data_IF_090927785353
#
_entry.id   IF_090927785353
#
_cell.length_a   1.000
_cell.length_b   1.000
_cell.length_c   1.000
_cell.angle_alpha   90.00
_cell.angle_beta   90.00
_cell.angle_gamma   90.00
#
_symmetry.space_group_name_H-M   'P 1'
#
loop_
_entity.id
_entity.type
_entity.pdbx_description
1 polymer ?
#
# COMPACT_ATOMS: atom_id res chain seq x y z
N UNK A 1 33.87 49.86 -46.36
CA UNK A 1 34.45 49.49 -47.57
C UNK A 1 33.11 48.78 -48.56
N UNK A 2 32.30 48.79 -49.35
CA UNK A 2 32.94 48.50 -50.78
C UNK A 2 32.86 47.36 -51.37
N UNK A 3 32.04 46.87 -52.04
CA UNK A 3 31.31 46.58 -53.07
C UNK A 3 30.38 46.46 -53.93
N UNK A 4 29.78 46.61 -54.26
CA UNK A 4 28.67 45.78 -55.19
C UNK A 4 28.91 45.76 -56.65
N UNK A 5 28.05 44.72 -57.39
CA UNK A 5 28.18 44.90 -58.55
C UNK A 5 27.04 43.26 -58.81
N UNK A 6 26.33 44.19 -59.47
CA UNK A 6 25.38 44.14 -60.79
C UNK A 6 25.34 43.19 -61.85
N UNK A 7 24.28 42.65 -62.54
CA UNK A 7 24.35 42.52 -63.97
C UNK A 7 23.77 40.65 -64.18
N UNK A 8 22.60 40.44 -64.80
CA UNK A 8 21.78 40.99 -65.49
C UNK A 8 20.70 39.97 -66.57
N UNK A 9 19.80 40.89 -66.69
CA UNK A 9 18.49 40.51 -67.12
C UNK A 9 18.96 39.49 -68.37
N UNK A 10 18.27 38.19 -68.71
CA UNK A 10 17.49 37.92 -69.91
C UNK A 10 16.12 37.75 -69.80
N UNK A 11 15.41 38.33 -70.51
CA UNK A 11 13.96 37.70 -70.51
C UNK A 11 13.78 36.56 -71.60
N UNK A 12 12.84 35.35 -71.45
CA UNK A 12 12.52 34.71 -72.61
C UNK A 12 11.00 34.24 -72.48
N UNK A 13 10.50 34.83 -73.11
CA UNK A 13 8.78 34.34 -72.85
C UNK A 13 8.99 33.20 -73.62
N UNK A 14 8.18 31.91 -72.91
CA UNK A 14 7.59 30.67 -73.33
C UNK A 14 5.99 31.07 -72.93
N UNK A 15 5.29 30.88 -74.42
CA UNK A 15 3.59 30.91 -74.62
C UNK A 15 3.38 29.27 -73.76
N UNK A 16 2.63 29.17 -72.46
CA UNK A 16 2.32 27.99 -72.28
C UNK A 16 1.15 27.64 -72.13
N UNK A 17 -0.03 26.80 -73.09
CA UNK A 17 -1.38 26.24 -72.83
C UNK A 17 -1.33 25.96 -71.26
N UNK A 18 -2.43 26.57 -70.93
CA UNK A 18 -2.76 26.20 -69.68
C UNK A 18 -3.90 25.20 -69.88
N UNK A 19 -3.85 24.05 -69.47
CA UNK A 19 -4.73 22.84 -68.98
C UNK A 19 -5.88 23.15 -68.10
N UNK A 20 -7.11 22.73 -68.11
CA UNK A 20 -8.44 23.39 -67.96
C UNK A 20 -8.85 22.31 -66.33
N UNK A 21 -8.79 23.93 -65.50
CA UNK A 21 -9.23 23.54 -63.91
C UNK A 21 -9.86 22.14 -63.78
N UNK A 22 -9.68 21.09 -63.76
CA UNK A 22 -10.44 20.23 -62.57
C UNK A 22 -10.79 20.45 -61.72
N UNK A 23 -12.36 20.84 -61.04
CA UNK A 23 -12.58 21.42 -59.73
C UNK A 23 -11.98 19.83 -58.86
N UNK A 24 -11.19 19.66 -58.07
CA UNK A 24 -11.20 18.54 -57.29
C UNK A 24 -12.05 19.22 -56.09
N UNK A 25 -12.86 18.23 -56.34
CA UNK A 25 -14.02 18.01 -55.09
C UNK A 25 -12.95 18.10 -53.49
N UNK A 26 -13.75 18.84 -52.92
CA UNK A 26 -12.93 18.46 -51.34
C UNK A 26 -13.36 17.22 -50.96
N UNK A 27 -13.07 16.25 -50.59
CA UNK A 27 -13.73 14.70 -49.99
C UNK A 27 -14.07 15.55 -48.54
N UNK A 28 -15.20 15.34 -47.98
CA UNK A 28 -15.89 15.85 -46.89
C UNK A 28 -15.44 14.80 -46.07
N UNK A 29 -14.40 15.38 -44.52
CA UNK A 29 -14.66 13.96 -44.12
C UNK A 29 -15.21 13.24 -43.20
N UNK A 30 -14.72 11.99 -43.80
CA UNK A 30 -15.86 10.41 -43.05
C UNK A 30 -16.08 10.98 -41.57
N UNK A 31 -17.54 10.93 -41.40
CA UNK A 31 -17.55 11.12 -39.58
C UNK A 31 -16.63 9.67 -39.26
N UNK A 32 -15.75 10.39 -38.09
CA UNK A 32 -15.59 9.39 -37.36
C UNK A 32 -16.04 8.64 -36.40
N UNK A 33 -16.59 7.35 -36.82
CA UNK A 33 -17.55 6.67 -36.34
C UNK A 33 -16.79 5.91 -34.88
N UNK A 34 -16.49 6.93 -34.15
CA UNK A 34 -16.02 6.32 -32.79
C UNK A 34 -16.76 5.15 -32.08
N UNK A 35 -16.42 3.85 -33.09
CA UNK A 35 -16.60 2.53 -32.46
C UNK A 35 -16.47 2.73 -30.74
N UNK A 36 -17.11 3.20 -29.82
CA UNK A 36 -17.02 2.80 -28.59
C UNK A 36 -17.82 1.11 -28.06
N UNK A 37 -16.68 0.15 -28.42
CA UNK A 37 -16.69 -0.82 -28.43
C UNK A 37 -17.09 -0.80 -26.76
N UNK A 38 -18.79 -1.10 -26.15
CA UNK A 38 -18.99 -1.85 -24.90
C UNK A 38 -18.10 -2.94 -24.76
N UNK A 39 -17.04 -2.40 -23.56
CA UNK A 39 -16.53 -4.01 -22.92
C UNK A 39 -17.08 -4.65 -23.10
N UNK A 40 -17.33 -5.78 -23.26
CA UNK A 40 -18.24 -7.00 -23.23
C UNK A 40 -18.17 -6.92 -21.72
N UNK A 41 -19.62 -7.21 -20.87
CA UNK A 41 -19.46 -7.50 -19.35
C UNK A 41 -18.96 -8.24 -18.84
N UNK A 42 -17.57 -7.95 -18.67
CA UNK A 42 -17.13 -8.67 -17.48
C UNK A 42 -17.87 -9.32 -16.29
N UNK A 43 -18.50 -10.01 -15.90
CA UNK A 43 -19.53 -10.19 -15.13
C UNK A 43 -18.54 -9.58 -13.85
N UNK A 44 -19.54 -8.78 -13.09
CA UNK A 44 -19.13 -8.14 -11.79
C UNK A 44 -19.03 -8.98 -10.71
N UNK A 45 -17.65 -9.38 -10.61
CA UNK A 45 -17.26 -10.28 -9.46
C UNK A 45 -17.72 -9.93 -8.08
N UNK A 46 -18.64 -10.54 -7.76
CA UNK A 46 -18.40 -10.79 -6.27
C UNK A 46 -17.75 -10.90 -4.82
N UNK A 47 -17.83 -10.55 -3.86
CA UNK A 47 -17.16 -10.88 -2.36
C UNK A 47 -17.77 -11.37 -1.59
N UNK A 48 -17.98 -12.36 -0.62
CA UNK A 48 -18.52 -12.45 0.32
C UNK A 48 -18.05 -12.08 1.51
N UNK A 49 -18.38 -11.03 2.32
CA UNK A 49 -17.85 -10.18 3.05
C UNK A 49 -18.41 -10.64 4.62
N UNK A 50 -17.56 -10.83 5.64
CA UNK A 50 -17.92 -10.95 6.68
C UNK A 50 -17.75 -9.50 7.43
N UNK A 51 -18.83 -9.44 8.11
CA UNK A 51 -19.09 -7.69 8.91
C UNK A 51 -20.18 -7.88 10.35
N UNK A 52 -19.02 -7.91 11.60
CA UNK A 52 -20.17 -7.93 12.39
C UNK A 52 -21.40 -9.13 12.60
N UNK A 53 -20.51 -10.40 12.26
CA UNK A 53 -21.08 -11.89 12.40
C UNK A 53 -22.23 -12.05 11.21
N UNK A 54 -22.34 -11.41 10.63
CA UNK A 54 -23.30 -11.36 8.83
C UNK A 54 -22.31 -11.50 8.17
N UNK A 55 -22.31 -12.41 6.86
CA UNK A 55 -21.93 -12.50 5.65
C UNK A 55 -22.97 -11.66 4.55
N UNK A 56 -23.03 -10.54 3.52
CA UNK A 56 -22.80 -9.70 3.02
C UNK A 56 -22.23 -10.20 1.37
N UNK A 57 -23.45 -9.90 0.50
CA UNK A 57 -22.57 -10.13 -0.97
C UNK A 57 -21.94 -8.53 -1.41
N UNK A 58 -21.11 -7.78 -2.10
CA UNK A 58 -20.53 -7.29 -2.14
C UNK A 58 -19.73 -7.13 -3.66
N UNK A 59 -20.06 -6.00 -4.51
CA UNK A 59 -19.35 -6.13 -5.95
C UNK A 59 -17.82 -5.65 -5.55
N UNK A 60 -16.74 -6.37 -6.16
CA UNK A 60 -15.57 -6.18 -6.35
C UNK A 60 -14.77 -4.82 -6.37
N UNK A 61 -15.51 -3.64 -7.16
CA UNK A 61 -15.20 -3.00 -7.33
C UNK A 61 -15.26 -1.76 -5.62
N UNK A 62 -17.20 -1.92 -5.45
CA UNK A 62 -17.46 -1.15 -4.30
C UNK A 62 -16.55 -1.45 -3.21
N UNK A 63 -16.26 -2.79 -2.32
CA UNK A 63 -15.74 -3.85 -1.58
C UNK A 63 -14.32 -2.83 -1.66
N UNK A 64 -13.45 -2.56 -3.08
CA UNK A 64 -12.33 -1.71 -2.91
C UNK A 64 -12.18 -0.57 -2.70
N UNK A 65 -13.58 0.57 -3.21
CA UNK A 65 -13.14 1.64 -2.90
C UNK A 65 -13.54 2.02 -1.64
N UNK A 66 -14.59 1.23 -0.81
CA UNK A 66 -14.73 0.79 0.76
C UNK A 66 -13.56 0.52 1.48
N UNK A 67 -12.22 -0.64 1.45
CA UNK A 67 -11.10 -0.75 1.69
C UNK A 67 -10.01 1.10 1.43
N UNK A 68 -9.87 1.35 -0.06
CA UNK A 68 -9.19 2.36 -0.45
C UNK A 68 -9.82 3.70 0.84
N UNK A 69 -10.82 4.12 0.75
CA UNK A 69 -11.15 5.19 1.81
C UNK A 69 -11.09 4.34 3.64
N UNK A 70 -11.28 3.43 3.36
CA UNK A 70 -11.13 3.03 4.82
C UNK A 70 -9.77 3.12 5.25
N UNK A 71 -8.83 3.01 4.14
CA UNK A 71 -7.16 2.75 4.53
C UNK A 71 -6.32 4.12 4.32
N UNK A 72 -6.63 4.53 3.13
CA UNK A 72 -6.17 5.97 3.06
C UNK A 72 -7.14 7.11 3.02
N UNK A 73 -6.36 8.40 3.40
CA UNK A 73 -7.19 9.87 3.36
C UNK A 73 -7.85 9.73 1.84
N UNK A 74 -8.64 10.64 1.31
CA UNK A 74 -8.96 11.00 -0.15
C UNK A 74 -8.39 11.95 -0.65
N UNK A 75 -6.94 13.18 0.46
CA UNK A 75 -6.12 13.63 0.01
C UNK A 75 -5.20 13.09 -0.90
N UNK A 76 -4.73 11.61 -0.68
CA UNK A 76 -3.64 11.09 -1.15
C UNK A 76 -3.65 11.35 -2.81
N UNK A 77 -2.71 11.77 -3.54
CA UNK A 77 -2.47 11.51 -4.68
C UNK A 77 -2.83 10.36 -5.29
N UNK A 78 -3.43 10.86 -6.72
CA UNK A 78 -4.38 9.64 -7.06
C UNK A 78 -3.45 8.51 -7.80
N UNK A 79 -2.18 8.49 -7.83
CA UNK A 79 -1.27 6.81 -7.67
C UNK A 79 -0.86 6.75 -6.67
N UNK A 80 -1.34 6.95 -5.10
CA UNK A 80 -0.89 6.43 -3.95
C UNK A 80 -2.57 5.40 -4.01
N UNK A 81 -3.74 6.02 -5.12
CA UNK A 81 -5.01 5.18 -4.06
C UNK A 81 -4.78 4.20 -5.63
N UNK A 82 -4.59 4.21 -6.73
CA UNK A 82 -3.81 3.19 -7.55
C UNK A 82 -3.19 2.37 -6.73
N UNK A 83 -2.24 2.11 -6.51
CA UNK A 83 -1.49 1.55 -5.69
C UNK A 83 -2.64 0.56 -4.53
N UNK A 84 -2.37 1.56 -3.69
CA UNK A 84 -3.74 1.01 -2.34
C UNK A 84 -4.51 -0.45 -3.28
N UNK A 85 -5.05 0.28 -4.16
CA UNK A 85 -6.45 -0.49 -4.77
C UNK A 85 -5.60 -1.92 -5.58
N UNK A 86 -4.82 -1.82 -6.27
CA UNK A 86 -4.25 -2.81 -6.60
C UNK A 86 -3.54 -4.09 -5.56
N UNK A 87 -3.13 -3.54 -4.54
CA UNK A 87 -2.78 -4.23 -3.26
C UNK A 87 -3.92 -4.73 -2.43
N UNK A 88 -5.04 -3.83 -2.02
CA UNK A 88 -6.01 -4.40 -2.03
C UNK A 88 -6.85 -5.40 -2.34
N UNK A 89 -6.88 -5.48 -3.55
CA UNK A 89 -7.57 -6.60 -4.73
C UNK A 89 -6.30 -7.68 -4.27
N UNK A 90 -4.90 -7.77 -4.66
CA UNK A 90 -4.09 -8.94 -4.18
C UNK A 90 -4.22 -9.79 -3.36
N UNK A 91 -4.99 -8.34 -2.11
CA UNK A 91 -5.03 -9.24 -0.57
C UNK A 91 -6.30 -9.75 -0.71
N UNK A 92 -7.51 -9.23 -1.15
CA UNK A 92 -8.69 -10.21 -0.82
C UNK A 92 -9.03 -11.19 -2.54
N UNK A 93 -8.27 -11.08 -3.52
CA UNK A 93 -7.80 -12.30 -3.90
C UNK A 93 -6.75 -13.59 -3.48
N UNK A 94 -6.43 -12.97 -2.55
CA UNK A 94 -5.68 -14.21 -2.11
C UNK A 94 -5.96 -14.63 -0.88
N UNK A 95 -6.91 -14.05 -0.02
CA UNK A 95 -7.95 -14.60 0.84
C UNK A 95 -8.84 -15.33 0.43
N UNK A 96 -9.32 -15.30 -0.68
CA UNK A 96 -10.44 -15.81 -1.01
C UNK A 96 -9.63 -17.50 -1.37
N UNK A 97 -8.76 -17.53 -2.26
CA UNK A 97 -8.14 -18.68 -2.72
C UNK A 97 -7.63 -19.42 -1.30
N UNK A 98 -7.22 -18.44 -0.21
CA UNK A 98 -7.04 -19.39 0.98
C UNK A 98 -8.15 -19.94 2.25
N UNK A 99 -9.25 -19.46 1.84
CA UNK A 99 -10.08 -19.91 2.54
C UNK A 99 -9.75 -19.67 3.97
N UNK A 100 -9.66 -18.37 4.39
CA UNK A 100 -9.65 -18.35 5.69
C UNK A 100 -10.90 -17.65 6.45
N UNK A 101 -11.66 -17.88 6.03
CA UNK A 101 -13.41 -17.62 6.91
C UNK A 101 -14.24 -18.87 5.97
N UNK A 102 -14.85 -19.60 6.92
CA UNK A 102 -15.67 -20.51 6.40
C UNK A 102 -16.67 -20.25 5.15
N UNK A 103 -17.18 -19.21 5.82
CA UNK A 103 -18.32 -18.47 4.71
C UNK A 103 -18.51 -17.45 4.13
N UNK A 104 -17.46 -17.06 4.37
CA UNK A 104 -16.70 -15.53 3.28
C UNK A 104 -15.57 -15.57 2.90
N UNK A 105 -15.37 -14.46 1.85
CA UNK A 105 -14.13 -14.65 1.49
C UNK A 105 -13.03 -13.57 1.94
N UNK A 106 -13.64 -12.56 3.17
CA UNK A 106 -12.80 -11.83 3.64
C UNK A 106 -13.45 -11.41 4.34
N UNK A 107 -13.20 -10.59 5.95
CA UNK A 107 -14.09 -9.61 6.84
C UNK A 107 -13.36 -8.39 6.92
N UNK A 108 -14.41 -7.59 7.41
CA UNK A 108 -14.45 -5.89 7.01
C UNK A 108 -13.29 -5.55 8.62
N UNK A 109 -12.42 -6.49 9.42
CA UNK A 109 -11.39 -6.14 10.59
C UNK A 109 -10.06 -5.76 10.04
N UNK A 110 -9.40 -4.83 10.18
CA UNK A 110 -7.87 -4.31 9.61
C UNK A 110 -7.29 -5.41 10.49
N UNK A 111 -7.62 -6.06 11.67
CA UNK A 111 -6.41 -7.01 12.48
C UNK A 111 -6.90 -8.48 11.85
N UNK A 112 -7.62 -8.62 11.30
CA UNK A 112 -7.86 -9.88 10.54
C UNK A 112 -7.42 -9.96 9.01
N UNK A 113 -8.18 -9.34 8.14
CA UNK A 113 -8.13 -8.53 6.90
C UNK A 113 -7.73 -7.10 6.31
N UNK A 114 -8.80 -6.80 6.27
CA UNK A 114 -8.41 -5.04 5.83
C UNK A 114 -9.60 -4.26 6.46
N UNK A 115 -9.46 -2.77 7.07
CA UNK A 115 -10.41 -2.23 6.99
C UNK A 115 -11.29 -2.51 6.23
N UNK A 116 -12.78 -1.98 6.38
CA UNK A 116 -13.79 -2.04 5.44
C UNK A 116 -14.94 -1.41 5.93
N UNK A 117 -14.95 -0.15 5.63
CA UNK A 117 -16.30 0.90 6.58
C UNK A 117 -17.29 0.60 5.40
N UNK A 118 -18.67 0.74 5.88
CA UNK A 118 -19.86 0.70 5.41
C UNK A 118 -19.43 2.24 4.16
N UNK A 119 -21.00 2.16 3.57
CA UNK A 119 -20.56 3.17 2.45
C UNK A 119 -21.66 4.47 3.82
N UNK A 120 -22.26 4.32 4.38
CA UNK A 120 -22.99 4.96 5.56
C UNK A 120 -21.84 5.82 6.13
N UNK A 121 -21.40 4.54 6.93
CA UNK A 121 -19.54 5.29 7.47
C UNK A 121 -18.99 5.84 6.96
N UNK A 122 -18.64 5.73 5.88
CA UNK A 122 -17.93 6.80 5.00
C UNK A 122 -18.40 8.22 4.75
N UNK A 123 -19.56 8.34 4.18
CA UNK A 123 -20.50 9.37 4.38
C UNK A 123 -20.33 9.90 5.48
N UNK A 124 -20.48 9.28 6.83
CA UNK A 124 -20.33 9.92 7.92
C UNK A 124 -18.62 10.87 8.41
N UNK A 125 -18.00 9.83 7.74
CA UNK A 125 -16.32 10.25 7.94
C UNK A 125 -16.28 11.45 6.70
N UNK A 126 -17.11 11.54 5.99
CA UNK A 126 -16.20 12.83 4.69
C UNK A 126 -17.83 13.54 4.75
N UNK A 127 -18.77 13.46 5.19
CA UNK A 127 -19.94 14.10 5.24
C UNK A 127 -19.74 14.87 3.71
N UNK A 128 -19.83 15.85 3.51
CA UNK A 128 -20.49 16.63 2.11
C UNK A 128 -19.25 16.64 1.33
N UNK A 129 -18.13 16.41 1.84
CA UNK A 129 -16.95 16.02 0.44
C UNK A 129 -16.77 14.15 0.59
N UNK A 130 -18.09 13.61 0.76
CA UNK A 130 -18.39 11.81 0.32
C UNK A 130 -17.86 11.05 -1.00
N UNK A 131 -18.81 12.26 -1.79
CA UNK A 131 -18.82 12.12 -3.59
C UNK A 131 -17.66 11.93 -4.29
N UNK A 132 -16.83 13.16 -3.84
CA UNK A 132 -15.87 13.23 -4.79
C UNK A 132 -14.94 12.16 -3.81
N UNK A 133 -14.93 12.28 -2.74
CA UNK A 133 -13.73 11.16 -2.28
C UNK A 133 -14.06 9.53 -2.78
N UNK A 134 -15.25 9.12 -3.11
CA UNK A 134 -15.74 8.29 -3.47
C UNK A 134 -15.22 8.08 -4.87
N UNK A 135 -15.80 9.30 -5.71
CA UNK A 135 -15.50 8.59 -7.09
C UNK A 135 -13.84 8.89 -6.93
N UNK A 136 -12.96 9.47 -6.75
CA UNK A 136 -11.83 9.18 -6.87
C UNK A 136 -11.05 8.21 -6.21
N UNK A 137 -11.83 7.02 -5.01
CA UNK A 137 -11.24 5.97 -4.82
C UNK A 137 -12.25 5.25 -6.06
N UNK A 138 -13.18 4.88 -6.83
CA UNK A 138 -13.32 4.48 -7.59
C UNK A 138 -12.83 4.82 -8.73
N UNK A 139 -12.44 5.64 -9.48
CA UNK A 139 -11.20 5.89 -10.19
C UNK A 139 -10.04 5.02 -10.32
N UNK A 140 -9.43 5.30 -8.93
CA UNK A 140 -8.34 4.77 -8.75
C UNK A 140 -8.19 2.49 -8.70
N UNK A 141 -9.80 2.40 -8.42
CA UNK A 141 -9.99 0.73 -8.80
C UNK A 141 -10.13 0.81 -10.28
N UNK A 142 -10.83 1.76 -11.03
CA UNK A 142 -11.43 1.23 -11.86
C UNK A 142 -10.04 1.24 -13.02
N UNK A 143 -9.22 2.15 -12.93
CA UNK A 143 -8.07 2.80 -13.95
C UNK A 143 -7.36 1.82 -13.54
N UNK A 144 -6.95 0.68 -12.29
CA UNK A 144 -6.16 -0.49 -12.07
C UNK A 144 -7.01 -1.67 -11.76
N UNK A 145 -8.38 -1.86 -12.80
CA UNK A 145 -9.11 -3.07 -13.12
C UNK A 145 -7.86 -4.21 -13.63
N UNK A 146 -8.58 -5.22 -13.00
CA UNK A 146 -7.73 -6.32 -13.08
C UNK A 146 -6.56 -6.47 -13.08
N UNK A 147 -5.68 -5.73 -12.32
CA UNK A 147 -4.58 -5.92 -11.88
C UNK A 147 -4.26 -6.25 -10.46
N UNK A 148 -3.18 -7.50 -10.62
CA UNK A 148 -2.92 -7.94 -9.27
C UNK A 148 -1.26 -7.99 -9.07
N UNK A 149 -0.86 -8.26 -7.79
CA UNK A 149 0.28 -8.35 -7.73
C UNK A 149 0.73 -10.23 -7.53
N UNK A 150 2.27 -10.36 -7.95
CA UNK A 150 2.28 -11.97 -8.05
C UNK A 150 3.83 -11.74 -7.93
N UNK A 151 4.35 -13.06 -6.98
CA UNK A 151 5.77 -13.49 -7.29
C UNK A 151 5.96 -14.76 -7.61
N UNK A 152 6.63 -15.05 -8.72
CA UNK A 152 7.12 -16.46 -9.02
C UNK A 152 5.52 -17.05 -9.58
N UNK A 153 4.59 -16.26 -10.14
CA UNK A 153 3.55 -16.38 -10.94
C UNK A 153 2.03 -16.89 -10.16
N UNK A 154 2.63 -17.00 -8.41
CA UNK A 154 1.46 -16.66 -7.74
C UNK A 154 1.06 -15.39 -7.08
N UNK A 155 0.10 -14.92 -5.98
CA UNK A 155 -0.24 -13.93 -5.88
C UNK A 155 0.06 -13.87 -4.40
N UNK A 156 0.73 -12.31 -4.02
CA UNK A 156 1.50 -12.42 -2.93
C UNK A 156 0.80 -11.84 -1.59
N UNK A 157 1.01 -11.81 -0.51
CA UNK A 157 0.76 -11.26 0.65
C UNK A 157 0.97 -9.95 0.69
N UNK A 158 0.15 -8.89 -0.33
CA UNK A 158 0.16 -7.24 -0.25
C UNK A 158 0.09 -6.90 1.16
N UNK A 159 0.51 -6.66 1.75
CA UNK A 159 0.76 -6.50 3.11
C UNK A 159 0.81 -4.66 2.97
N UNK A 160 0.01 -3.66 3.99
CA UNK A 160 -0.02 -2.60 3.95
C UNK A 160 0.11 -2.01 5.36
N UNK A 161 0.37 -0.93 5.34
CA UNK A 161 0.65 -0.05 7.08
C UNK A 161 0.74 1.57 6.76
N UNK A 162 0.05 2.53 7.64
CA UNK A 162 -0.40 3.35 8.12
C UNK A 162 1.09 4.40 7.18
N UNK A 163 2.47 4.36 8.09
CA UNK A 163 3.83 4.78 8.01
C UNK A 163 4.45 4.28 9.07
N UNK A 164 5.59 4.34 8.09
CA UNK A 164 7.33 3.35 8.52
C UNK A 164 8.28 3.95 9.01
N UNK A 165 7.66 5.16 9.52
CA UNK A 165 8.73 6.18 10.44
C UNK A 165 10.39 6.00 9.92
N UNK A 166 10.74 6.07 8.56
CA UNK A 166 11.14 6.34 7.77
C UNK A 166 12.18 4.84 6.93
N UNK A 167 11.37 3.82 7.35
CA UNK A 167 12.16 2.78 7.14
C UNK A 167 10.96 1.55 7.01
N UNK A 168 10.66 0.60 6.26
CA UNK A 168 9.65 -0.67 6.33
C UNK A 168 10.91 -1.77 6.98
N UNK A 169 9.63 -2.82 7.42
CA UNK A 169 10.67 -3.69 8.03
C UNK A 169 10.89 -5.40 6.90
N UNK A 170 11.71 -5.83 6.87
CA UNK A 170 10.96 -7.11 6.65
C UNK A 170 10.56 -8.45 7.54
N UNK A 171 9.63 -8.99 6.30
CA UNK A 171 8.14 -10.23 7.48
C UNK A 171 9.13 -10.87 8.52
N UNK A 172 10.10 -11.66 7.96
CA UNK A 172 11.02 -12.12 9.06
C UNK A 172 11.53 -11.65 10.38
N UNK A 173 11.50 -10.56 10.22
CA UNK A 173 11.76 -9.52 11.34
C UNK A 173 10.48 -9.69 12.54
N UNK A 174 9.33 -9.47 11.97
CA UNK A 174 7.67 -9.19 12.47
C UNK A 174 7.24 -10.42 12.98
N UNK A 175 7.15 -11.27 11.68
CA UNK A 175 6.42 -12.78 11.71
C UNK A 175 7.76 -14.04 11.64
N UNK A 176 8.61 -14.02 11.79
CA UNK A 176 9.44 -15.15 11.89
C UNK A 176 9.15 -15.88 10.23
N UNK A 177 8.51 -15.22 9.48
CA UNK A 177 8.88 -16.46 8.05
C UNK A 177 9.93 -14.94 7.28
N UNK A 178 10.63 -16.19 6.26
CA UNK A 178 11.11 -15.30 5.36
C UNK A 178 10.58 -15.25 4.01
N UNK A 179 10.45 -13.44 3.66
CA UNK A 179 9.21 -13.72 1.98
C UNK A 179 9.94 -12.65 1.65
N UNK A 180 10.31 -13.02 0.20
CA UNK A 180 11.32 -12.56 -0.79
C UNK A 180 10.85 -11.22 -1.37
N UNK A 181 9.38 -11.01 -1.18
CA UNK A 181 8.99 -9.93 -1.57
C UNK A 181 8.20 -8.70 -0.73
N UNK A 182 8.77 -9.27 0.44
CA UNK A 182 8.35 -8.38 1.94
C UNK A 182 9.99 -8.20 2.70
N UNK A 183 10.78 -7.42 1.92
CA UNK A 183 11.88 -6.68 2.62
C UNK A 183 11.89 -5.15 2.89
N UNK A 184 12.94 -5.14 4.02
CA UNK A 184 12.83 -3.59 4.36
C UNK A 184 13.43 -2.66 3.43
N UNK A 185 12.77 -1.68 3.30
CA UNK A 185 13.40 -0.48 2.48
C UNK A 185 13.13 0.97 2.81
N UNK A 186 14.26 1.68 2.71
CA UNK A 186 13.98 3.07 3.05
C UNK A 186 12.75 3.82 2.34
N UNK A 187 11.98 4.54 3.48
CA UNK A 187 10.46 5.12 2.66
C UNK A 187 10.37 6.60 3.67
N UNK A 188 11.16 7.39 2.89
CA UNK A 188 11.11 8.98 3.22
C UNK A 188 9.70 9.51 2.96
N UNK A 189 9.88 10.72 3.49
CA UNK A 189 8.85 12.10 3.28
C UNK A 189 7.76 11.86 3.65
N UNK A 190 7.70 11.03 5.28
CA UNK A 190 5.77 10.41 5.65
C UNK A 190 6.27 11.36 6.82
N UNK A 191 6.92 12.46 7.07
CA UNK A 191 6.97 13.10 8.69
C UNK A 191 5.39 14.21 8.89
N UNK A 192 5.04 14.28 7.29
CA UNK A 192 3.57 14.72 7.76
C UNK A 192 2.45 13.90 8.55
N UNK A 193 2.83 12.43 8.36
CA UNK A 193 1.68 11.76 8.98
C UNK A 193 1.26 12.25 10.50
N UNK A 194 0.22 12.22 10.77
CA UNK A 194 -0.16 12.62 12.33
C UNK A 194 -0.06 11.58 12.70
N UNK A 195 0.97 10.40 13.14
CA UNK A 195 0.85 9.29 14.05
C UNK A 195 2.40 8.70 13.65
N UNK A 196 3.24 10.22 12.98
CA UNK A 196 4.96 9.53 12.44
C UNK A 196 5.49 9.45 13.70
N UNK A 197 4.85 10.68 14.65
CA UNK A 197 5.89 10.22 15.95
C UNK A 197 4.63 10.22 17.27
N UNK A 198 5.15 9.40 18.02
CA UNK A 198 4.41 9.21 19.30
C UNK A 198 4.95 8.98 20.41
N UNK A 199 4.61 9.18 21.65
CA UNK A 199 5.30 9.07 22.84
C UNK A 199 4.40 8.51 23.97
N UNK A 200 4.64 7.03 24.60
CA UNK A 200 4.45 6.47 25.64
C UNK A 200 5.11 6.70 27.07
N UNK A 201 4.14 6.95 27.79
CA UNK A 201 5.48 7.15 29.23
C UNK A 201 4.99 6.17 30.35
N UNK A 202 5.80 5.64 30.74
CA UNK A 202 5.19 4.79 31.87
C UNK A 202 5.58 4.84 33.18
N UNK A 203 4.83 4.66 34.57
CA UNK A 203 6.40 4.34 35.61
C UNK A 203 7.11 3.28 35.78
N UNK A 204 8.17 3.37 36.51
CA UNK A 204 9.54 1.98 36.75
C UNK A 204 7.81 1.20 37.40
N UNK A 205 7.15 1.44 37.87
CA UNK A 205 6.51 0.14 38.72
C UNK A 205 5.92 -0.46 37.32
N UNK A 206 4.53 0.24 36.72
CA UNK A 206 4.70 -0.42 35.60
C UNK A 206 5.10 -0.74 34.45
N UNK A 207 6.40 -0.33 34.10
CA UNK A 207 7.19 -0.91 33.52
C UNK A 207 7.11 -2.38 33.88
N UNK A 208 7.51 -2.49 35.22
CA UNK A 208 8.15 -3.54 35.81
C UNK A 208 7.11 -4.61 35.64
N UNK A 209 5.98 -4.13 35.80
CA UNK A 209 5.03 -5.28 36.09
C UNK A 209 4.66 -5.89 35.09
N UNK A 210 4.74 -4.87 34.17
CA UNK A 210 4.38 -5.10 32.30
C UNK A 210 5.66 -6.44 31.87
N UNK A 211 6.47 -6.29 32.10
CA UNK A 211 7.71 -7.05 31.71
C UNK A 211 7.37 -8.16 32.62
N UNK A 212 7.57 -8.17 33.96
CA UNK A 212 7.15 -9.54 34.65
C UNK A 212 6.05 -10.32 33.78
N UNK A 213 5.26 -9.25 33.62
CA UNK A 213 3.70 -10.22 33.43
C UNK A 213 4.16 -11.15 32.05
N UNK A 214 4.82 -10.56 31.22
CA UNK A 214 5.35 -11.51 29.83
C UNK A 214 6.30 -12.44 30.35
N UNK A 215 7.57 -12.17 31.09
CA UNK A 215 8.33 -13.32 31.50
C UNK A 215 8.25 -12.75 33.34
N UNK A 216 8.11 -13.93 34.36
CA UNK A 216 7.73 -14.13 35.54
C UNK A 216 9.57 -13.82 35.96
N UNK A 217 10.13 -14.27 35.80
CA UNK A 217 11.66 -14.24 35.98
C UNK A 217 12.25 -13.17 35.91
N UNK A 218 12.14 -11.94 34.72
CA UNK A 218 12.72 -10.74 34.83
C UNK A 218 12.86 -10.28 36.10
N UNK A 219 14.32 -10.04 36.38
CA UNK A 219 14.94 -9.11 37.60
C UNK A 219 14.66 -7.74 37.53
N UNK A 220 13.84 -7.65 38.18
CA UNK A 220 13.30 -5.52 37.91
C UNK A 220 13.61 -5.18 39.11
N UNK A 221 14.50 -5.42 40.34
CA UNK A 221 14.77 -4.98 41.24
C UNK A 221 15.88 -3.88 41.42
N UNK A 222 15.94 -2.96 42.84
CA UNK A 222 17.24 -1.66 42.93
C UNK A 222 16.86 -0.43 41.95
N UNK A 223 17.65 0.02 41.19
CA UNK A 223 17.56 1.42 40.67
C UNK A 223 16.98 0.98 39.28
N UNK A 224 16.33 1.53 38.45
CA UNK A 224 15.53 0.92 37.37
C UNK A 224 16.71 1.47 36.17
N UNK A 225 17.08 2.94 36.39
CA UNK A 225 18.04 2.62 35.32
C UNK A 225 19.38 1.99 34.85
N UNK A 226 18.97 1.13 35.70
CA UNK A 226 19.62 -0.44 35.69
C UNK A 226 19.24 -1.28 34.73
N UNK A 227 17.82 -1.32 34.76
CA UNK A 227 16.97 -2.24 34.74
C UNK A 227 17.22 -3.14 32.75
N UNK A 228 17.43 -2.12 31.51
CA UNK A 228 17.73 -2.42 30.77
C UNK A 228 19.12 -2.47 30.29
N UNK A 229 19.61 -3.89 29.74
CA UNK A 229 20.73 -3.94 29.63
C UNK A 229 21.25 -3.69 28.28
N UNK A 230 20.60 -4.41 27.14
CA UNK A 230 20.76 -3.69 25.93
C UNK A 230 19.34 -3.81 24.55
N UNK A 231 19.61 -3.28 23.45
CA UNK A 231 18.70 -3.30 22.56
C UNK A 231 19.74 -4.02 21.42
N UNK A 232 19.21 -4.65 20.55
CA UNK A 232 19.44 -4.96 19.41
C UNK A 232 18.34 -4.17 18.39
N UNK A 233 18.72 -4.31 17.23
CA UNK A 233 17.65 -3.62 16.35
C UNK A 233 17.33 -4.86 14.75
N UNK A 234 16.24 -4.38 14.07
CA UNK A 234 16.40 -5.13 12.92
C UNK A 234 16.93 -4.54 11.65
N UNK A 235 16.85 -4.85 10.43
CA UNK A 235 17.36 -4.57 9.43
C UNK A 235 16.90 -3.19 8.74
N UNK A 236 15.06 -2.75 9.29
CA UNK A 236 14.39 -1.81 9.22
C UNK A 236 14.41 -0.57 10.56
N UNK A 237 15.35 -0.87 11.20
CA UNK A 237 15.83 0.16 12.43
C UNK A 237 14.46 -0.52 13.80
N UNK A 238 13.19 -1.01 13.58
CA UNK A 238 12.57 -1.80 14.18
C UNK A 238 13.77 -2.13 15.78
N UNK A 239 13.25 -2.28 17.06
CA UNK A 239 13.58 -3.40 17.80
C UNK A 239 13.35 -4.32 17.79
N UNK A 240 14.53 -5.39 17.37
CA UNK A 240 14.33 -6.51 17.39
C UNK A 240 14.29 -7.60 18.82
N UNK A 241 14.99 -7.20 19.52
CA UNK A 241 15.49 -7.74 21.01
C UNK A 241 15.85 -6.59 22.26
N UNK A 242 14.95 -6.33 23.16
CA UNK A 242 15.27 -5.98 24.38
C UNK A 242 15.53 -6.64 25.31
N UNK A 243 16.46 -6.67 26.29
CA UNK A 243 17.01 -6.98 27.34
C UNK A 243 17.19 -6.25 28.57
N UNK A 244 15.99 -7.19 29.39
CA UNK A 244 15.86 -6.22 30.71
C UNK A 244 15.62 -7.05 31.94
N UNK A 245 16.11 -6.88 33.02
CA UNK A 245 16.36 -7.77 34.04
C UNK A 245 17.12 -9.10 33.39
N UNK A 246 17.60 -9.37 32.84
CA UNK A 246 18.29 -10.57 31.98
C UNK A 246 17.71 -11.50 31.59
N UNK A 247 16.56 -11.18 31.18
CA UNK A 247 15.65 -11.51 29.92
C UNK A 247 15.55 -10.69 28.73
N UNK A 248 15.48 -11.58 27.58
CA UNK A 248 15.12 -10.82 26.60
C UNK A 248 13.49 -10.67 26.16
N UNK A 249 13.20 -9.50 25.13
CA UNK A 249 11.59 -9.57 25.12
C UNK A 249 11.76 -8.88 23.67
N UNK A 250 10.88 -9.59 22.84
CA UNK A 250 11.04 -8.93 21.02
C UNK A 250 10.51 -8.00 21.20
N UNK A 251 10.72 -6.72 20.36
CA UNK A 251 10.34 -5.45 20.18
C UNK A 251 8.75 -5.61 19.62
N UNK A 252 8.29 -6.52 18.71
CA UNK A 252 6.86 -6.83 18.59
C UNK A 252 5.59 -7.20 20.03
N UNK A 253 6.63 -7.98 20.62
CA UNK A 253 5.64 -8.14 22.70
C UNK A 253 5.96 -6.78 23.15
N UNK A 254 6.75 -6.35 22.70
CA UNK A 254 7.00 -4.76 23.88
C UNK A 254 5.70 -4.04 22.89
N UNK A 255 5.61 -3.78 21.76
CA UNK A 255 4.91 -3.27 21.18
C UNK A 255 3.34 -3.36 21.44
N UNK A 256 3.01 -4.72 21.62
CA UNK A 256 1.71 -5.30 22.27
C UNK A 256 1.39 -4.76 23.24
N UNK A 257 2.81 -4.95 24.17
CA UNK A 257 2.12 -4.55 25.77
C UNK A 257 2.34 -3.22 26.14
N UNK A 258 3.07 -2.64 25.39
CA UNK A 258 2.75 -0.97 25.92
C UNK A 258 1.68 -0.51 25.12
N UNK A 259 0.96 -0.98 24.04
CA UNK A 259 0.50 -0.43 23.23
C UNK A 259 0.83 0.92 22.28
N UNK A 260 2.79 0.14 21.62
CA UNK A 260 3.16 0.86 21.14
C UNK A 260 2.73 1.29 19.31
N UNK A 261 2.45 1.90 19.10
CA UNK A 261 2.34 2.39 17.90
C UNK A 261 3.19 1.07 16.74
N UNK A 262 4.22 1.75 16.62
CA UNK A 262 5.45 0.31 16.05
C UNK A 262 6.27 -0.23 16.82
N UNK A 263 7.03 -1.23 16.36
CA UNK A 263 8.27 -1.78 17.04
C UNK A 263 9.62 -0.44 16.40
N UNK A 264 9.60 0.62 15.76
CA UNK A 264 10.58 1.38 15.89
C UNK A 264 10.74 2.55 17.03
N UNK A 265 10.70 2.35 18.06
CA UNK A 265 11.15 3.12 19.41
C UNK A 265 12.88 3.42 20.11
N UNK A 266 12.66 4.57 20.75
CA UNK A 266 13.74 4.45 21.58
C UNK A 266 13.54 4.24 22.67
N UNK A 267 14.18 4.00 23.75
CA UNK A 267 13.43 3.66 25.12
C UNK A 267 14.78 4.95 26.26
N UNK A 268 13.76 5.54 26.90
CA UNK A 268 14.88 6.31 27.84
C UNK A 268 14.17 6.22 29.58
N UNK A 269 15.20 6.14 30.50
CA UNK A 269 14.42 6.54 32.04
C UNK A 269 14.96 7.67 32.22
N UNK A 270 13.73 8.54 32.76
CA UNK A 270 14.24 9.31 33.48
C UNK A 270 13.09 10.06 34.57
N UNK A 271 13.44 10.77 35.13
CA UNK A 271 12.14 11.31 36.52
C UNK A 271 11.73 10.13 37.12
N UNK A 272 11.81 8.56 37.44
CA UNK A 272 10.83 7.57 37.34
C UNK A 272 10.33 6.86 36.78
N UNK A 273 10.47 7.87 35.16
CA UNK A 273 9.50 6.97 34.49
C UNK A 273 10.18 6.23 33.51
N UNK A 274 9.56 5.72 32.44
CA UNK A 274 10.37 4.78 30.98
C UNK A 274 9.00 6.04 30.11
N UNK A 275 10.32 6.31 29.13
CA UNK A 275 9.51 6.95 27.91
C UNK A 275 10.09 5.75 26.50
N UNK A 276 8.88 6.06 25.77
CA UNK A 276 9.27 5.39 24.54
C UNK A 276 8.74 6.36 23.72
N UNK A 277 9.77 6.60 22.61
CA UNK A 277 9.80 7.77 21.86
C UNK A 277 9.19 6.83 20.29
N UNK A 278 8.68 6.85 19.91
CA UNK A 278 8.04 5.70 19.29
C UNK A 278 8.14 6.48 17.42
N UNK A 279 8.92 6.12 16.06
CA UNK A 279 8.35 6.61 15.17
C UNK A 279 7.55 5.35 14.11
N UNK A 280 6.33 6.23 13.61
CA UNK A 280 5.68 5.13 12.46
C UNK A 280 4.51 4.38 12.81
N UNK A 281 3.76 4.10 12.39
CA UNK A 281 2.38 3.23 13.02
C UNK A 281 1.58 2.52 12.00
N UNK A 282 2.14 0.92 12.54
CA UNK A 282 1.48 -0.53 12.12
C UNK A 282 2.89 -1.30 11.90
N UNK A 283 2.20 -2.33 11.36
CA UNK A 283 3.51 -3.27 11.69
C UNK A 283 4.83 -2.95 10.58
N UNK A 284 4.59 -2.10 9.55
CA UNK A 284 6.04 -1.62 9.28
C UNK A 284 6.21 -2.74 8.15
N UNK A 285 5.55 -3.97 7.51
CA UNK A 285 6.32 -4.59 6.27
C UNK A 285 5.25 -4.47 5.27
N UNK A 286 5.74 -4.64 3.92
CA UNK A 286 5.34 -4.20 2.67
C UNK A 286 5.11 -2.59 2.75
N UNK A 287 4.16 -2.22 1.76
CA UNK A 287 3.69 -1.01 1.53
C UNK A 287 3.35 0.17 2.80
N UNK A 288 4.32 1.39 2.46
CA UNK A 288 4.05 2.64 3.66
C UNK A 288 2.60 3.40 2.72
N UNK A 289 1.71 3.73 3.13
CA UNK A 289 0.11 4.70 2.56
C UNK A 289 1.04 6.11 2.56
N UNK A 290 1.43 6.18 3.91
CA UNK A 290 1.96 7.59 3.51
C UNK A 290 3.77 7.85 2.70
N UNK A 291 4.25 6.81 2.93
CA UNK A 291 5.13 6.20 1.73
C UNK A 291 5.04 6.82 0.40
N UNK A 292 3.81 5.59 0.21
CA UNK A 292 3.17 5.60 -0.93
C UNK A 292 2.63 6.69 -1.33
N UNK A 293 2.13 7.92 -0.85
CA UNK A 293 1.53 9.10 -1.22
C UNK A 293 2.99 10.07 -1.33
N UNK A 294 4.05 10.08 -0.79
CA UNK A 294 4.90 11.17 -1.05
C UNK A 294 5.88 10.43 -1.97
N UNK A 295 6.06 9.21 -2.75
CA UNK A 295 6.72 8.71 -3.59
C UNK A 295 5.63 9.45 -5.14
N UNK A 296 4.37 8.96 -4.85
CA UNK A 296 3.19 9.54 -5.87
C UNK A 296 2.98 11.26 -6.39
N UNK A 297 3.17 11.92 -5.13
CA UNK A 297 3.51 13.55 -5.13
C UNK A 297 5.06 14.25 -5.62
N UNK A 298 6.15 13.35 -5.79
CA UNK A 298 7.28 13.30 -6.55
C UNK A 298 6.79 13.18 -8.55
N UNK A 299 5.77 12.21 -8.60
CA UNK A 299 5.55 12.01 -10.04
C UNK A 299 5.63 10.62 -10.89
N UNK A 300 6.10 9.96 -9.61
CA UNK A 300 5.56 8.35 -9.87
C UNK A 300 4.83 8.00 -9.88
N UNK A 301 4.36 6.82 -10.74
CA UNK A 301 2.93 6.31 -10.69
C UNK A 301 3.06 4.93 -9.86
N UNK A 302 2.15 4.41 -9.60
CA UNK A 302 1.41 3.43 -9.18
C UNK A 302 2.14 1.72 -9.10
N UNK A 303 2.50 2.09 -10.08
CA UNK A 303 3.35 0.60 -10.51
C UNK A 303 4.88 0.86 -9.87
N UNK A 304 5.38 1.63 -10.17
CA UNK A 304 6.88 2.31 -9.69
C UNK A 304 6.60 1.94 -8.03
N UNK A 305 5.85 2.82 -7.58
CA UNK A 305 5.22 2.15 -6.23
C UNK A 305 5.31 1.20 -5.60
N UNK A 306 4.10 0.14 -6.20
CA UNK A 306 4.19 -1.04 -6.00
C UNK A 306 5.50 -1.77 -5.81
N UNK A 307 6.48 -1.82 -6.97
CA UNK A 307 7.61 -2.20 -7.11
C UNK A 307 8.75 -1.78 -6.08
N UNK A 308 8.98 -0.74 -5.50
CA UNK A 308 8.78 -0.43 -4.82
C UNK A 308 9.18 -0.68 -3.48
N UNK A 309 7.68 -1.26 -3.04
CA UNK A 309 7.87 -1.42 -1.87
C UNK A 309 7.60 -3.69 -1.85
N UNK A 310 7.05 -4.13 -2.62
CA UNK A 310 6.97 -5.43 -2.93
C UNK A 310 7.96 -5.87 -4.16
N UNK A 311 9.48 -6.08 -3.43
CA UNK A 311 10.46 -6.37 -4.68
C UNK A 311 10.60 -7.40 -5.28
N UNK A 312 10.77 -7.61 -6.39
CA UNK A 312 10.64 -8.65 -7.36
C UNK A 312 9.17 -9.30 -7.38
N UNK A 313 8.25 -8.19 -7.16
CA UNK A 313 6.55 -8.96 -7.76
C UNK A 313 6.61 -8.33 -9.22
N UNK A 314 5.60 -8.80 -9.76
CA UNK A 314 4.83 -8.14 -10.96
C UNK A 314 3.71 -8.10 -10.55
N UNK A 315 3.34 -7.41 -11.51
CA UNK A 315 1.89 -6.39 -11.66
C UNK A 315 1.60 -7.44 -13.34
N UNK A 316 0.44 -8.11 -13.04
CA UNK A 316 -0.17 -8.96 -13.89
C UNK A 316 -1.82 -9.00 -13.96
N UNK A 317 -2.21 -9.68 -15.03
CA UNK A 317 -3.85 -9.13 -15.12
C UNK A 317 -4.67 -10.72 -14.01
N UNK A 318 -5.21 -10.63 -13.49
CA UNK A 318 -5.97 -11.62 -12.79
C UNK A 318 -6.71 -12.37 -13.39
N UNK A 319 -6.50 -12.68 -14.82
CA UNK A 319 -7.45 -13.46 -15.52
C UNK A 319 -6.66 -13.82 -16.39
N UNK A 320 -4.92 -13.69 -16.13
CA UNK A 320 -4.08 -14.65 -16.69
C UNK A 320 -3.60 -14.86 -16.07
N UNK A 321 -3.43 -15.14 -14.57
CA UNK A 321 -3.29 -15.97 -13.29
C UNK A 321 -4.51 -16.71 -12.81
N UNK A 322 -5.50 -16.69 -12.78
CA UNK A 322 -6.06 -18.05 -13.16
C UNK A 322 -6.18 -18.90 -13.62
N UNK A 323 -6.23 -18.58 -15.12
CA UNK A 323 -5.64 -19.75 -16.21
C UNK A 323 -4.38 -20.75 -15.87
N UNK A 324 -3.33 -19.61 -15.14
CA UNK A 324 -2.30 -20.23 -14.96
C UNK A 324 -2.25 -21.30 -13.25
N UNK A 325 -3.14 -21.18 -12.72
CA UNK A 325 -3.13 -22.18 -11.24
C UNK A 325 -3.86 -22.81 -11.89
N UNK A 326 -4.77 -22.86 -13.05
CA UNK A 326 -5.26 -24.44 -13.06
C UNK A 326 -4.97 -24.95 -13.74
N UNK A 327 -3.94 -24.94 -14.24
CA UNK A 327 -2.78 -26.11 -15.02
C UNK A 327 -2.02 -25.94 -14.39
N UNK A 328 -0.97 -25.93 -13.01
CA UNK A 328 -0.58 -25.77 -12.18
C UNK A 328 -0.97 -26.59 -10.76
N UNK A 329 -1.15 -27.37 -10.98
CA UNK A 329 -2.39 -28.10 -9.57
C UNK A 329 -1.06 -28.20 -7.80
N UNK A 330 -2.14 -27.08 -6.98
CA UNK A 330 -1.15 -27.37 -6.18
C UNK A 330 0.01 -27.57 -5.43
N UNK A 331 0.37 -26.40 -4.86
CA UNK A 331 1.26 -26.41 -3.29
C UNK A 331 1.14 -24.94 -2.76
N UNK A 332 0.81 -25.35 -1.09
CA UNK A 332 0.20 -24.84 -0.09
C UNK A 332 1.68 -23.76 0.11
N UNK A 333 0.85 -22.30 -0.09
CA UNK A 333 2.03 -21.06 0.76
C UNK A 333 1.85 -21.77 2.37
N UNK A 334 3.03 -20.61 2.70
CA UNK A 334 3.44 -20.87 4.05
C UNK A 334 2.31 -19.95 4.64
N UNK A 335 1.12 -19.99 5.32
CA UNK A 335 0.42 -18.59 6.39
C UNK A 335 1.74 -18.05 7.08
N UNK A 336 1.38 -16.79 6.77
CA UNK A 336 1.52 -15.52 7.66
C UNK A 336 0.92 -16.09 8.90
N UNK A 337 1.57 -16.08 9.89
CA UNK A 337 1.14 -16.20 11.46
C UNK A 337 0.45 -14.97 11.78
N UNK A 338 -0.89 -15.38 12.35
CA UNK A 338 -1.66 -14.45 12.93
C UNK A 338 -1.45 -13.43 13.31
N UNK A 339 -1.94 -11.99 12.56
CA UNK A 339 -1.42 -10.87 13.05
C UNK A 339 -2.23 -10.04 14.48
N UNK A 340 -1.34 -10.13 15.43
CA UNK A 340 -2.05 -9.47 16.90
C UNK A 340 -1.86 -8.00 16.50
#
# INVERSE_FOLDING_TARGET
>A
MSVITKAGLLALAAVLLLPSAQTTQAAQPEPLIVIVQKRQDAQERTLRVLRDGSVEEAALDTYLAQVVLSEMPASFAPEALKAQAVAARTFACRQTAGGKHENADVCAQSACCQACLTVEDLRARYGDGFEAAWDKALAAVRETQNEVLTYEGALIDAVYFSCSGGSTEDAAAVWGTDVPYLRAVESPGEQDAAKYESRVCVTAETFAETLRALDASAQLSGDPSGWVQSVTRTPGGGVDTLTAGGRPFSGTQLRKAFGLNSTRFTLLYEDGAFSFDVLGYGHRVGMSQYGADAIARLGFDYKTILRFYYRGASIESMQTNFKRQSRTGNAPSPQAGESA
#
